data_IF_573361207880
#
_entry.id   IF_573361207880
#
_cell.length_a   1.000
_cell.length_b   1.000
_cell.length_c   1.000
_cell.angle_alpha   90.00
_cell.angle_beta   90.00
_cell.angle_gamma   90.00
#
_symmetry.space_group_name_H-M   'P 1'
#
loop_
_entity.id
_entity.type
_entity.pdbx_description
1 polymer ?
#
# COMPACT_ATOMS: atom_id res chain seq x y z
N UNK A 1 -1.02 -8.58 23.21
CA UNK A 1 -0.78 -7.15 22.83
C UNK A 1 -0.21 -7.53 21.69
N UNK A 2 -0.21 -6.77 20.04
CA UNK A 2 1.10 -6.72 19.16
C UNK A 2 2.26 -6.37 19.41
N UNK A 3 3.36 -6.66 19.07
CA UNK A 3 4.56 -6.58 19.17
C UNK A 3 5.27 -5.31 18.01
N UNK A 4 5.63 -4.68 17.93
CA UNK A 4 6.80 -3.53 16.65
C UNK A 4 7.66 -3.46 17.61
N UNK A 5 9.15 -4.03 16.56
CA UNK A 5 9.99 -3.76 16.63
C UNK A 5 10.25 -2.44 15.31
N UNK A 6 11.01 -1.56 16.11
CA UNK A 6 11.46 -0.07 15.35
C UNK A 6 12.88 -0.23 15.32
N UNK A 7 13.25 -0.04 13.82
CA UNK A 7 14.84 0.26 13.64
C UNK A 7 15.28 1.19 12.92
N UNK A 8 16.37 1.86 13.36
CA UNK A 8 16.54 3.34 12.89
C UNK A 8 17.76 3.94 13.50
N UNK A 9 18.22 4.15 12.67
CA UNK A 9 19.55 4.83 12.90
C UNK A 9 19.91 5.66 14.44
N UNK A 10 19.10 6.86 14.08
CA UNK A 10 18.55 7.88 15.07
C UNK A 10 17.68 7.44 16.07
N UNK A 11 18.56 7.21 17.56
CA UNK A 11 18.01 6.71 18.80
C UNK A 11 16.89 7.66 19.35
N UNK A 12 16.92 9.19 18.63
CA UNK A 12 15.52 10.06 18.95
C UNK A 12 14.47 10.02 18.28
N UNK A 13 14.51 9.51 16.63
CA UNK A 13 13.86 9.12 15.76
C UNK A 13 12.89 7.80 16.15
N UNK A 14 13.87 6.62 15.95
CA UNK A 14 13.27 5.57 17.03
C UNK A 14 12.62 5.56 18.03
N UNK A 15 12.84 6.66 19.34
CA UNK A 15 12.51 6.00 20.20
C UNK A 15 10.96 7.52 19.97
N UNK A 16 10.36 8.26 19.22
CA UNK A 16 9.60 9.35 18.93
C UNK A 16 8.77 8.22 17.71
N UNK A 17 9.30 7.46 17.01
CA UNK A 17 8.39 6.19 16.67
C UNK A 17 7.73 5.70 17.23
N UNK A 18 8.87 4.51 18.20
CA UNK A 18 8.01 3.48 19.49
C UNK A 18 7.09 4.52 20.19
N UNK A 19 7.08 5.60 20.41
CA UNK A 19 5.77 6.02 20.89
C UNK A 19 4.54 5.93 20.42
N UNK A 20 4.79 6.71 19.28
CA UNK A 20 3.72 6.49 18.29
C UNK A 20 3.19 5.45 18.16
N UNK A 21 3.73 4.36 17.95
CA UNK A 21 3.31 2.80 17.37
C UNK A 21 2.79 2.58 18.99
N UNK A 22 3.24 2.84 20.12
CA UNK A 22 3.01 2.41 21.45
C UNK A 22 1.34 3.33 21.78
N UNK A 23 1.10 4.10 21.30
CA UNK A 23 -0.35 5.15 21.51
C UNK A 23 -1.48 4.27 20.30
N UNK A 24 -1.13 3.52 19.29
CA UNK A 24 -1.58 2.67 18.80
C UNK A 24 -1.63 1.34 19.16
N UNK A 25 -1.61 0.98 20.73
CA UNK A 25 -1.78 -0.02 21.17
C UNK A 25 -0.67 -1.31 20.82
N UNK A 26 0.35 -0.96 20.18
CA UNK A 26 1.41 -2.11 20.52
C UNK A 26 2.58 -2.12 21.38
N UNK A 27 3.11 -2.78 21.88
CA UNK A 27 4.03 -3.44 22.54
C UNK A 27 5.35 -2.72 21.61
N UNK A 28 6.38 -2.37 21.82
CA UNK A 28 7.52 -1.65 21.05
C UNK A 28 9.13 -1.82 21.59
N UNK A 29 10.03 -2.04 20.74
CA UNK A 29 11.61 -2.65 20.95
C UNK A 29 11.87 -1.65 20.06
N UNK A 30 12.79 -0.39 20.22
CA UNK A 30 13.79 0.06 19.66
C UNK A 30 14.64 -0.87 19.51
N UNK A 31 15.58 -0.31 18.02
CA UNK A 31 16.89 -1.25 17.95
C UNK A 31 17.68 0.22 16.94
N UNK A 32 19.14 0.22 17.41
CA UNK A 32 19.85 1.12 16.37
C UNK A 32 20.79 0.47 15.52
N UNK A 33 20.37 -1.17 15.07
CA UNK A 33 21.33 -1.29 13.85
C UNK A 33 20.62 -2.68 13.92
N UNK A 34 21.35 -3.41 12.86
CA UNK A 34 20.74 -4.60 12.43
C UNK A 34 21.05 -5.63 13.41
N UNK A 35 22.16 -5.45 14.00
CA UNK A 35 22.71 -6.66 14.63
C UNK A 35 21.73 -6.31 16.14
N UNK A 36 21.78 -4.94 16.71
CA UNK A 36 20.70 -5.21 17.49
C UNK A 36 19.00 -5.44 17.54
N UNK A 37 18.42 -5.34 16.07
CA UNK A 37 17.07 -5.58 15.71
C UNK A 37 17.43 -7.47 15.89
N UNK A 38 18.37 -8.01 15.16
CA UNK A 38 18.46 -9.32 15.18
C UNK A 38 18.34 -9.87 17.01
N UNK A 39 19.32 -9.48 17.36
CA UNK A 39 18.90 -9.99 19.17
C UNK A 39 17.50 -9.37 19.45
N UNK A 40 16.31 -8.37 19.33
CA UNK A 40 15.44 -8.17 19.81
C UNK A 40 14.46 -9.35 19.21
N UNK A 41 14.50 -9.42 17.64
CA UNK A 41 14.02 -10.60 16.90
C UNK A 41 13.54 -12.01 17.80
N UNK A 42 14.98 -12.42 18.16
CA UNK A 42 15.26 -13.60 19.00
C UNK A 42 14.82 -14.07 20.12
N UNK A 43 14.81 -12.32 21.02
CA UNK A 43 14.13 -12.33 22.47
C UNK A 43 13.03 -12.59 22.33
N UNK A 44 11.92 -11.78 21.53
CA UNK A 44 10.77 -11.77 21.13
C UNK A 44 10.48 -11.13 19.41
N UNK A 45 9.35 -12.48 19.15
CA UNK A 45 9.32 -12.17 17.54
C UNK A 45 8.31 -11.46 17.18
N UNK A 46 8.48 -9.80 16.39
CA UNK A 46 7.51 -8.79 16.41
C UNK A 46 6.28 -9.35 15.27
N UNK A 47 5.45 -8.69 15.65
CA UNK A 47 4.07 -8.79 14.54
C UNK A 47 4.44 -7.37 13.26
N UNK A 48 5.27 -6.80 13.46
CA UNK A 48 5.76 -5.72 12.60
C UNK A 48 6.84 -5.00 12.70
N UNK A 49 7.89 -5.11 11.45
CA UNK A 49 9.13 -4.07 11.81
C UNK A 49 8.86 -2.92 10.86
N UNK A 50 9.06 -1.96 11.85
CA UNK A 50 9.75 -0.74 10.87
C UNK A 50 10.95 -0.67 11.02
N UNK A 51 11.22 -0.12 9.81
CA UNK A 51 12.83 -0.56 9.32
C UNK A 51 13.34 0.72 8.72
N UNK A 52 14.43 1.16 9.17
CA UNK A 52 14.93 2.23 8.01
C UNK A 52 16.05 1.37 7.02
N UNK A 53 16.10 2.13 6.04
CA UNK A 53 17.23 1.46 4.75
C UNK A 53 18.49 1.15 5.14
N UNK A 54 18.81 2.30 5.76
CA UNK A 54 20.46 3.17 5.91
C UNK A 54 20.70 3.11 7.46
N UNK A 55 21.03 1.58 7.72
CA UNK A 55 21.62 1.58 9.22
C UNK A 55 23.15 1.80 9.31
N UNK A 56 24.21 1.99 10.51
CA UNK A 56 25.61 2.04 10.67
C UNK A 56 26.14 0.83 10.30
N UNK A 57 25.11 -0.31 10.33
CA UNK A 57 25.73 -1.88 10.16
C UNK A 57 25.73 -3.03 9.15
N UNK A 58 24.42 -1.38 8.46
CA UNK A 58 24.62 -2.20 6.68
C UNK A 58 23.36 -1.79 6.15
N UNK A 59 22.59 -2.49 5.00
CA UNK A 59 21.10 -1.96 4.49
C UNK A 59 19.99 -2.55 5.25
N UNK A 60 19.03 -2.08 5.56
CA UNK A 60 17.83 -2.49 6.27
C UNK A 60 17.03 -3.54 5.89
N UNK A 61 17.43 -3.93 4.48
CA UNK A 61 17.01 -4.45 3.45
C UNK A 61 17.52 -5.85 3.62
N UNK A 62 18.66 -6.46 4.49
CA UNK A 62 18.87 -7.57 4.73
C UNK A 62 18.20 -8.40 6.07
N UNK A 63 17.51 -7.61 6.54
CA UNK A 63 16.36 -8.16 7.79
C UNK A 63 15.55 -9.05 6.66
N UNK A 64 14.76 -8.87 5.54
CA UNK A 64 14.48 -9.72 5.13
C UNK A 64 14.68 -11.15 4.88
N UNK A 65 15.47 -11.43 4.66
CA UNK A 65 16.95 -12.56 5.15
C UNK A 65 16.75 -13.65 6.12
N UNK A 66 16.19 -13.08 7.07
CA UNK A 66 16.21 -13.14 8.55
C UNK A 66 14.89 -13.52 8.82
N UNK A 67 13.71 -13.01 8.03
CA UNK A 67 12.45 -13.37 8.50
C UNK A 67 11.95 -14.52 7.15
N UNK A 68 12.10 -15.88 8.03
CA UNK A 68 11.40 -16.97 6.88
C UNK A 68 10.22 -16.57 6.36
N UNK A 69 9.98 -16.80 5.17
CA UNK A 69 8.84 -16.88 4.58
C UNK A 69 7.43 -17.20 4.71
N UNK A 70 7.77 -18.29 5.81
CA UNK A 70 6.20 -18.61 6.19
C UNK A 70 6.16 -17.87 7.28
N UNK A 71 6.50 -16.57 8.19
CA UNK A 71 5.94 -15.96 9.23
C UNK A 71 5.39 -14.69 9.41
N UNK A 72 4.45 -14.69 9.73
CA UNK A 72 3.50 -13.36 9.95
C UNK A 72 3.62 -11.99 10.07
N UNK A 73 5.15 -11.80 10.43
CA UNK A 73 5.79 -10.39 10.52
C UNK A 73 5.75 -9.88 9.03
N UNK A 74 5.46 -8.17 9.59
CA UNK A 74 5.28 -7.78 8.58
C UNK A 74 6.18 -6.64 8.37
N UNK A 75 6.89 -6.18 7.64
CA UNK A 75 8.13 -5.46 7.14
C UNK A 75 7.58 -4.14 6.38
N UNK A 76 7.52 -2.98 7.69
CA UNK A 76 7.36 -1.54 6.73
C UNK A 76 8.65 -0.70 6.61
N UNK A 77 9.25 0.03 5.66
CA UNK A 77 10.10 0.05 5.60
C UNK A 77 9.86 1.92 5.85
N UNK A 78 11.01 2.54 6.25
CA UNK A 78 10.56 4.16 6.39
C UNK A 78 12.12 4.32 6.22
N UNK A 79 12.28 5.38 5.17
CA UNK A 79 13.38 6.04 5.40
C UNK A 79 13.81 7.46 4.84
N UNK A 80 14.52 8.38 4.56
CA UNK A 80 14.64 9.21 4.19
C UNK A 80 15.22 9.50 2.97
N UNK A 81 15.89 8.58 2.53
CA UNK A 81 16.61 8.63 1.33
C UNK A 81 15.75 7.18 0.20
N UNK A 82 14.66 7.44 -0.19
CA UNK A 82 13.86 7.09 -0.63
C UNK A 82 14.21 7.28 -1.80
N UNK A 83 14.09 6.05 -2.78
CA UNK A 83 14.62 6.02 -4.21
C UNK A 83 13.37 4.93 -5.01
N UNK A 84 13.12 5.30 -5.93
CA UNK A 84 11.96 3.98 -7.27
C UNK A 84 12.58 2.96 -6.98
N UNK A 85 14.09 2.66 -7.35
CA UNK A 85 14.85 0.97 -7.29
C UNK A 85 14.70 0.89 -5.96
N UNK A 86 14.91 1.23 -4.46
CA UNK A 86 14.53 0.87 -3.46
C UNK A 86 13.52 0.54 -2.93
N UNK A 87 12.65 1.08 -3.48
CA UNK A 87 10.93 1.00 -3.40
C UNK A 87 10.78 -0.44 -4.13
N UNK A 88 10.51 -0.22 -5.04
CA UNK A 88 10.95 -1.67 -6.20
C UNK A 88 11.58 -2.99 -5.61
N UNK A 89 12.51 -3.02 -4.74
CA UNK A 89 13.24 -4.04 -4.51
C UNK A 89 12.57 -4.12 -3.13
N UNK A 90 12.12 -3.22 -2.01
CA UNK A 90 11.51 -3.48 -0.85
C UNK A 90 10.34 -4.66 -1.47
N UNK A 91 9.40 -4.22 -2.11
CA UNK A 91 8.00 -4.61 -2.20
C UNK A 91 8.24 -5.67 -2.99
N UNK A 92 9.56 -6.28 -4.07
CA UNK A 92 10.09 -7.81 -4.01
C UNK A 92 10.71 -8.81 -3.50
N UNK A 93 10.90 -7.59 -2.42
CA UNK A 93 11.55 -8.93 -0.96
C UNK A 93 10.47 -9.09 -0.28
N UNK A 94 9.36 -8.67 -0.21
CA UNK A 94 7.74 -8.71 0.23
C UNK A 94 7.84 -7.92 1.74
N UNK A 95 7.94 -6.31 1.23
CA UNK A 95 7.69 -5.26 2.00
C UNK A 95 6.05 -5.21 2.41
N UNK A 96 5.48 -4.87 3.46
CA UNK A 96 3.91 -4.53 3.45
C UNK A 96 3.75 -3.32 3.39
N UNK A 97 5.02 -2.15 3.16
CA UNK A 97 4.69 -0.47 3.14
C UNK A 97 5.78 -0.18 3.08
N UNK A 98 5.49 0.98 2.67
CA UNK A 98 7.24 2.30 2.34
C UNK A 98 6.50 3.10 2.43
N UNK A 99 7.34 4.15 3.88
CA UNK A 99 6.78 5.50 4.12
C UNK A 99 8.52 5.98 3.67
N UNK A 100 7.99 7.44 3.37
CA UNK A 100 9.03 8.04 3.45
C UNK A 100 9.17 9.34 4.54
N UNK A 101 10.36 9.40 5.19
CA UNK A 101 10.51 10.33 6.26
C UNK A 101 10.13 11.96 5.31
N UNK A 102 9.32 13.29 6.17
CA UNK A 102 9.09 13.21 7.44
C UNK A 102 7.84 11.84 7.74
N UNK A 103 7.25 11.77 8.27
CA UNK A 103 5.82 10.28 8.28
C UNK A 103 4.80 10.91 8.55
N UNK A 104 4.13 10.42 7.95
CA UNK A 104 2.74 11.28 7.96
C UNK A 104 1.90 10.10 8.73
N UNK A 105 1.38 10.81 9.90
CA UNK A 105 1.12 9.73 10.95
C UNK A 105 -0.24 9.60 10.67
N UNK A 106 -1.07 10.13 10.35
CA UNK A 106 -2.57 9.51 9.07
C UNK A 106 -1.99 8.11 8.58
N UNK A 107 -1.00 8.33 8.02
CA UNK A 107 -0.84 7.09 6.74
C UNK A 107 -0.29 6.03 7.69
N UNK A 108 0.89 6.24 8.76
CA UNK A 108 1.21 5.14 9.79
C UNK A 108 0.39 4.32 10.52
N UNK A 109 -0.75 5.08 11.00
CA UNK A 109 -1.71 4.73 12.00
C UNK A 109 -2.65 3.81 11.26
N UNK A 110 -3.14 3.81 9.92
CA UNK A 110 -3.92 3.18 8.87
C UNK A 110 -2.58 1.81 8.36
N UNK A 111 -1.84 1.84 8.44
CA UNK A 111 -0.70 0.88 8.53
C UNK A 111 -1.04 -0.22 9.69
N UNK A 112 -0.88 0.62 10.51
CA UNK A 112 -0.45 -0.17 12.04
C UNK A 112 -1.81 -1.15 12.12
N UNK A 113 -3.06 -0.20 12.07
CA UNK A 113 -4.76 -0.88 12.29
C UNK A 113 -4.74 -1.99 11.06
N UNK A 114 -3.65 -1.77 10.10
CA UNK A 114 -3.96 -3.43 9.41
C UNK A 114 -2.89 -4.20 9.86
N UNK A 115 -2.00 -4.62 10.74
CA UNK A 115 -1.41 -5.31 11.10
C UNK A 115 -1.22 -5.86 12.45
N UNK A 116 -2.52 -4.97 13.45
CA UNK A 116 -3.61 -5.50 14.47
C UNK A 116 -4.43 -6.18 14.58
N UNK A 117 -4.57 -7.14 13.43
CA UNK A 117 -5.35 -8.41 12.83
C UNK A 117 -4.77 -9.26 12.55
N UNK A 118 -4.92 -10.41 12.89
CA UNK A 118 -4.34 -11.37 12.90
C UNK A 118 -4.82 -12.02 11.36
N UNK A 119 -4.01 -12.49 10.49
CA UNK A 119 -4.86 -12.05 8.61
C UNK A 119 -4.50 -14.03 8.80
N UNK A 120 -6.18 -14.45 9.01
CA UNK A 120 -6.29 -15.41 8.12
C UNK A 120 -5.88 -15.37 6.64
N UNK A 121 -6.04 -14.28 5.72
CA UNK A 121 -5.89 -13.99 4.64
C UNK A 121 -4.66 -14.37 4.19
N UNK A 122 -3.28 -14.43 5.23
CA UNK A 122 -1.82 -14.89 4.47
C UNK A 122 -1.80 -16.28 4.18
N UNK A 123 -2.87 -17.56 5.43
CA UNK A 123 -2.55 -18.81 5.24
C UNK A 123 -3.62 -18.86 3.84
N UNK A 124 -4.92 -18.10 3.62
CA UNK A 124 -5.53 -18.26 2.39
C UNK A 124 -4.95 -18.10 1.39
N UNK A 125 -4.06 -17.01 0.68
CA UNK A 125 -3.05 -16.27 -0.16
C UNK A 125 -2.15 -18.08 -0.59
N UNK A 126 -1.69 -18.63 0.53
CA UNK A 126 -0.80 -19.61 0.33
C UNK A 126 -1.43 -20.49 -0.03
N UNK A 127 -2.72 -21.30 0.39
CA UNK A 127 -4.04 -22.47 -0.17
C UNK A 127 -3.58 -22.27 -1.09
N UNK A 128 -4.53 -20.90 -1.52
CA UNK A 128 -4.60 -20.43 -3.09
C UNK A 128 -3.65 -20.79 -3.96
N UNK A 129 -2.28 -20.32 -3.48
CA UNK A 129 -1.03 -20.30 -4.40
C UNK A 129 -0.82 -21.63 -5.01
N UNK A 130 -1.33 -22.68 -4.22
CA UNK A 130 -0.70 -24.31 -4.25
C UNK A 130 -1.88 -24.73 -5.43
N UNK A 131 -3.18 -24.81 -4.75
CA UNK A 131 -4.93 -24.80 -5.65
C UNK A 131 -5.02 -24.50 -7.22
N UNK A 132 -4.65 -23.28 -7.21
CA UNK A 132 -4.94 -22.45 -8.38
C UNK A 132 -3.81 -22.21 -9.45
N UNK A 133 -2.43 -23.14 -9.03
CA UNK A 133 -1.44 -23.15 -10.03
C UNK A 133 -1.92 -24.34 -11.01
N UNK A 134 -2.55 -25.64 -10.37
CA UNK A 134 -2.74 -26.74 -11.36
C UNK A 134 -3.82 -26.64 -12.08
N UNK A 135 -5.20 -25.71 -12.26
CA UNK A 135 -6.24 -25.43 -12.80
C UNK A 135 -5.95 -24.03 -13.97
N UNK A 136 -4.72 -23.39 -13.22
CA UNK A 136 -5.16 -22.21 -14.66
C UNK A 136 -5.48 -20.89 -14.43
N UNK A 137 -5.66 -20.74 -13.29
CA UNK A 137 -6.93 -19.63 -12.93
C UNK A 137 -5.99 -19.14 -11.54
N UNK A 138 -6.51 -17.80 -11.63
CA UNK A 138 -5.49 -16.65 -10.28
C UNK A 138 -6.49 -15.58 -10.11
N UNK A 139 -7.54 -16.03 -9.58
CA UNK A 139 -8.49 -15.17 -8.94
C UNK A 139 -9.95 -15.06 -10.29
N UNK A 140 -10.22 -14.18 -10.95
CA UNK A 140 -11.20 -14.20 -12.18
C UNK A 140 -10.17 -14.49 -13.72
N UNK A 141 -8.71 -14.18 -13.33
CA UNK A 141 -7.69 -14.82 -14.72
C UNK A 141 -7.45 -16.25 -14.59
N UNK A 142 -7.11 -16.11 -15.99
CA UNK A 142 -7.31 -18.03 -16.95
C UNK A 142 -6.02 -17.65 -17.77
N UNK A 143 -5.52 -18.81 -17.79
CA UNK A 143 -4.46 -18.63 -18.26
C UNK A 143 -3.13 -19.38 -17.65
N UNK A 144 -2.66 -20.55 -18.72
CA UNK A 144 -1.36 -21.23 -18.09
C UNK A 144 0.13 -20.77 -18.69
N UNK A 145 0.12 -20.26 -19.15
CA UNK A 145 1.43 -19.59 -20.20
C UNK A 145 2.22 -19.11 -18.94
N UNK A 146 3.43 -19.46 -19.62
CA UNK A 146 4.56 -19.02 -18.80
C UNK A 146 4.73 -17.56 -18.11
N UNK A 147 4.48 -16.69 -19.15
CA UNK A 147 4.03 -15.06 -18.75
C UNK A 147 2.77 -15.01 -17.67
N UNK A 148 1.66 -15.82 -17.74
CA UNK A 148 1.11 -15.39 -16.99
C UNK A 148 1.26 -15.76 -15.73
N UNK A 149 1.59 -16.67 -15.61
CA UNK A 149 2.29 -17.26 -14.10
C UNK A 149 3.29 -16.54 -13.50
N UNK A 150 3.98 -15.44 -14.30
CA UNK A 150 4.76 -13.84 -13.74
C UNK A 150 3.70 -13.53 -13.09
N UNK A 151 2.74 -12.81 -13.73
CA UNK A 151 1.59 -11.87 -13.45
C UNK A 151 1.23 -12.26 -12.46
N UNK A 152 1.05 -13.79 -11.94
CA UNK A 152 0.12 -14.57 -10.78
C UNK A 152 1.07 -14.45 -9.63
N UNK A 153 2.50 -14.12 -9.90
CA UNK A 153 3.36 -13.97 -8.98
C UNK A 153 3.59 -12.98 -8.50
N UNK A 154 3.76 -11.78 -9.37
CA UNK A 154 3.75 -10.58 -9.00
C UNK A 154 2.34 -9.77 -8.50
N UNK A 155 1.22 -10.60 -8.56
CA UNK A 155 -0.22 -9.70 -8.03
C UNK A 155 -0.49 -10.73 -6.90
N UNK A 156 0.20 -11.70 -6.43
CA UNK A 156 0.28 -12.38 -5.17
C UNK A 156 0.97 -11.87 -4.49
N UNK A 157 2.60 -10.82 -4.82
CA UNK A 157 3.72 -10.07 -3.58
C UNK A 157 2.74 -9.07 -4.05
N UNK A 158 1.98 -8.45 -4.12
CA UNK A 158 1.20 -7.19 -4.17
C UNK A 158 0.14 -7.14 -3.82
N UNK A 159 -0.78 -7.51 -4.04
CA UNK A 159 -1.92 -7.86 -3.19
C UNK A 159 -2.21 -7.92 -1.39
N UNK A 160 -1.46 -8.31 -0.83
CA UNK A 160 -1.38 -8.36 0.41
C UNK A 160 -0.68 -6.75 1.02
N UNK A 161 -0.01 -6.52 0.15
CA UNK A 161 0.25 -4.36 0.55
C UNK A 161 -0.11 -3.20 0.18
N UNK A 162 0.20 -2.12 0.67
CA UNK A 162 -0.44 -0.66 0.88
C UNK A 162 -0.50 -0.33 -0.93
N UNK A 163 0.23 -0.92 -1.43
CA UNK A 163 1.07 -0.18 -2.63
C UNK A 163 0.12 0.35 -3.59
N UNK A 164 0.59 1.29 -4.17
CA UNK A 164 0.19 1.42 -5.92
C UNK A 164 0.40 0.89 -6.70
N UNK A 165 -0.50 0.00 -7.32
CA UNK A 165 -0.18 -0.49 -8.57
C UNK A 165 -0.42 0.02 -9.66
N UNK A 166 0.87 -0.07 -10.65
CA UNK A 166 0.45 0.60 -12.22
C UNK A 166 0.85 -1.20 -13.57
N UNK A 167 -0.96 -1.23 -13.78
CA UNK A 167 -0.93 -2.21 -15.02
C UNK A 167 -0.75 -1.85 -15.98
N UNK A 168 0.12 -2.31 -16.70
CA UNK A 168 0.87 -2.04 -18.48
C UNK A 168 0.08 -3.55 -19.18
N UNK A 169 -0.37 -3.13 -20.48
CA UNK A 169 -0.79 -3.92 -21.53
C UNK A 169 -1.41 -3.49 -22.60
N UNK A 170 -1.95 -3.89 -23.61
CA UNK A 170 -2.37 -3.64 -24.92
C UNK A 170 -3.85 -3.87 -24.43
N UNK A 171 -4.63 -2.87 -25.13
CA UNK A 171 -6.03 -2.86 -24.91
C UNK A 171 -6.77 -4.31 -25.12
N UNK A 172 -7.69 -4.36 -24.46
CA UNK A 172 -8.42 -5.48 -24.04
C UNK A 172 -7.65 -6.74 -23.60
N UNK A 173 -6.34 -6.75 -23.12
CA UNK A 173 -5.75 -7.82 -22.45
C UNK A 173 -6.14 -8.16 -20.97
N UNK A 174 -6.53 -7.60 -20.60
CA UNK A 174 -7.51 -8.00 -19.17
C UNK A 174 -7.10 -7.39 -17.85
N UNK A 175 -6.12 -6.10 -18.04
CA UNK A 175 -6.00 -5.03 -16.64
C UNK A 175 -7.11 -5.11 -15.57
N UNK A 176 -8.18 -4.56 -16.36
CA UNK A 176 -9.39 -4.75 -15.00
C UNK A 176 -9.33 -5.72 -14.09
N UNK A 177 -9.48 -6.72 -14.87
CA UNK A 177 -9.35 -8.31 -14.45
C UNK A 177 -8.05 -8.68 -13.93
N UNK A 178 -6.90 -7.85 -13.54
CA UNK A 178 -5.30 -7.82 -12.69
C UNK A 178 -6.22 -7.17 -11.79
N UNK A 179 -6.59 -5.77 -11.67
CA UNK A 179 -7.24 -4.69 -10.84
C UNK A 179 -8.03 -5.38 -9.57
N UNK A 180 -9.17 -6.06 -10.13
CA UNK A 180 -9.97 -7.20 -9.44
C UNK A 180 -9.25 -7.99 -8.55
N UNK A 181 -8.56 -8.80 -9.48
CA UNK A 181 -8.05 -9.85 -8.62
C UNK A 181 -6.99 -9.34 -7.64
N UNK A 182 -6.08 -8.50 -7.83
CA UNK A 182 -5.38 -7.77 -6.56
C UNK A 182 -6.10 -7.38 -5.78
N UNK A 183 -7.25 -6.38 -5.62
CA UNK A 183 -8.21 -6.39 -4.54
C UNK A 183 -8.47 -7.46 -3.79
N UNK A 184 -9.28 -8.38 -4.72
CA UNK A 184 -9.72 -9.45 -3.89
C UNK A 184 -8.81 -10.47 -3.35
N UNK A 185 -7.72 -10.35 -3.40
CA UNK A 185 -6.56 -11.10 -2.70
C UNK A 185 -6.01 -9.92 -1.47
N UNK A 186 -6.39 -8.49 -1.52
CA UNK A 186 -5.71 -7.76 -0.66
C UNK A 186 -6.62 -7.90 0.59
N UNK A 187 -5.72 -7.15 1.90
CA UNK A 187 -6.58 -7.01 3.27
C UNK A 187 -8.19 -6.17 2.90
N UNK A 188 -8.00 -5.36 1.73
CA UNK A 188 -9.27 -4.57 1.52
C UNK A 188 -10.35 -5.54 0.51
N UNK A 189 -10.42 -6.61 0.66
CA UNK A 189 -11.06 -7.45 0.04
C UNK A 189 -12.72 -7.19 0.24
N UNK A 190 -13.21 -7.37 1.11
CA UNK A 190 -14.31 -6.57 1.96
C UNK A 190 -14.82 -5.14 1.28
N UNK A 191 -13.79 -4.20 1.22
CA UNK A 191 -14.08 -2.84 1.39
C UNK A 191 -14.69 -2.44 -0.24
N UNK A 192 -14.87 -1.18 -0.67
CA UNK A 192 -15.19 -1.10 -1.91
C UNK A 192 -14.17 -1.19 -3.13
N UNK A 193 -14.32 -1.38 -3.97
CA UNK A 193 -13.82 -1.92 -4.85
C UNK A 193 -14.58 -1.03 -6.15
N UNK A 194 -13.67 0.13 -6.69
CA UNK A 194 -14.59 1.09 -8.32
C UNK A 194 -13.54 1.02 -9.27
N UNK A 195 -14.00 0.92 -9.69
CA UNK A 195 -13.29 0.48 -11.63
C UNK A 195 -13.90 2.50 -12.21
N UNK A 196 -13.00 3.48 -12.62
CA UNK A 196 -13.23 4.71 -13.14
C UNK A 196 -12.10 4.36 -14.60
N UNK A 197 -13.34 4.56 -15.69
CA UNK A 197 -12.09 4.97 -16.89
C UNK A 197 -12.12 6.42 -16.96
N UNK A 198 -11.05 6.81 -17.30
CA UNK A 198 -10.54 8.69 -17.30
C UNK A 198 -10.71 9.31 -18.48
N UNK A 199 -10.88 7.89 -19.44
CA UNK A 199 -11.04 8.83 -21.08
C UNK A 199 -12.59 9.09 -21.18
N UNK A 200 -13.59 7.85 -20.72
CA UNK A 200 -14.97 7.85 -20.20
C UNK A 200 -15.66 9.64 -19.96
N UNK A 201 -14.95 10.50 -18.74
CA UNK A 201 -15.42 11.49 -18.43
C UNK A 201 -14.73 12.72 -18.88
N UNK A 202 -15.77 13.47 -19.10
CA UNK A 202 -15.65 15.13 -19.88
C UNK A 202 -14.21 15.20 -18.71
N UNK A 203 -13.48 16.15 -19.28
CA UNK A 203 -12.60 17.07 -18.95
C UNK A 203 -12.62 17.91 -17.78
N UNK A 204 -14.10 18.39 -17.94
CA UNK A 204 -14.80 19.25 -16.57
C UNK A 204 -15.19 18.96 -15.77
N UNK A 205 -15.67 17.35 -15.97
CA UNK A 205 -16.02 17.10 -14.89
C UNK A 205 -15.31 15.95 -13.73
N UNK A 206 -14.48 15.57 -14.46
CA UNK A 206 -13.35 14.09 -14.08
C UNK A 206 -12.59 15.06 -12.63
N UNK A 207 -12.52 16.31 -12.47
CA UNK A 207 -12.12 16.69 -10.89
C UNK A 207 -12.81 16.30 -10.17
N UNK A 208 -13.93 17.19 -10.46
CA UNK A 208 -15.85 16.82 -9.79
C UNK A 208 -15.74 15.45 -9.31
N UNK A 209 -15.68 14.71 -10.17
CA UNK A 209 -16.15 12.87 -9.84
C UNK A 209 -15.03 12.46 -9.46
N UNK A 210 -13.78 12.41 -9.53
CA UNK A 210 -12.55 12.16 -8.76
C UNK A 210 -12.24 12.68 -7.18
N UNK A 211 -12.39 13.78 -7.14
CA UNK A 211 -12.11 14.85 -5.54
C UNK A 211 -13.64 15.20 -4.84
N UNK A 212 -14.79 15.25 -5.37
CA UNK A 212 -15.50 15.90 -4.84
C UNK A 212 -15.57 17.31 -4.98
N UNK A 213 -17.13 17.88 -4.55
CA UNK A 213 -16.97 19.56 -4.56
C UNK A 213 -17.98 19.85 -3.76
N UNK A 214 -17.77 20.95 -3.27
CA UNK A 214 -18.67 21.80 -2.17
C UNK A 214 -19.93 22.41 -3.32
N UNK A 215 -20.92 22.78 -2.39
CA UNK A 215 -22.04 23.31 -2.95
C UNK A 215 -21.88 24.88 -3.20
N UNK A 216 -22.05 25.39 -4.59
CA UNK A 216 -21.60 26.55 -4.94
C UNK A 216 -20.45 26.76 -5.39
N UNK A 217 -19.49 25.36 -5.32
CA UNK A 217 -18.14 25.67 -6.07
C UNK A 217 -18.20 26.32 -7.57
N UNK A 218 -18.59 25.63 -8.17
CA UNK A 218 -18.66 25.99 -9.76
C UNK A 218 -20.13 26.33 -10.20
N UNK A 219 -20.59 27.00 -11.24
CA UNK A 219 -21.71 27.05 -12.05
C UNK A 219 -22.36 25.84 -12.74
N UNK A 220 -23.24 25.43 -11.43
CA UNK A 220 -24.24 24.04 -11.62
C UNK A 220 -23.65 22.98 -10.23
N UNK A 221 -23.37 23.58 -9.27
CA UNK A 221 -22.93 22.51 -7.97
C UNK A 221 -24.14 22.98 -7.53
N UNK A 222 -25.02 22.44 -7.16
CA UNK A 222 -26.31 23.02 -6.76
C UNK A 222 -26.27 21.79 -5.47
N UNK A 223 -25.29 20.77 -5.03
CA UNK A 223 -25.31 20.10 -4.51
C UNK A 223 -23.98 19.85 -3.72
N UNK A 224 -23.68 19.12 -2.60
CA UNK A 224 -22.02 18.70 -2.34
C UNK A 224 -22.36 17.36 -2.76
N UNK A 225 -21.30 16.99 -3.76
CA UNK A 225 -20.58 15.34 -4.20
C UNK A 225 -19.34 15.03 -3.82
N UNK A 226 -19.43 13.84 -3.12
CA UNK A 226 -18.36 13.16 -2.61
C UNK A 226 -17.89 12.27 -4.20
N UNK A 227 -16.48 12.99 -4.05
CA UNK A 227 -15.66 11.78 -5.10
C UNK A 227 -15.47 10.63 -5.37
N UNK A 228 -14.89 10.16 -5.85
CA UNK A 228 -14.61 8.61 -6.19
C UNK A 228 -13.33 8.17 -5.08
N UNK A 229 -12.73 9.41 -4.55
CA UNK A 229 -11.31 9.14 -3.75
C UNK A 229 -12.08 9.04 -2.20
N UNK A 230 -13.42 9.69 -1.64
CA UNK A 230 -14.00 9.62 -0.79
C UNK A 230 -15.39 8.26 -0.53
N UNK A 231 -15.28 8.04 -1.68
CA UNK A 231 -16.35 6.95 -2.22
C UNK A 231 -15.55 5.35 -2.22
N UNK A 232 -14.51 5.67 -2.27
CA UNK A 232 -13.49 4.37 -1.81
C UNK A 232 -12.78 4.42 -0.97
N UNK A 233 -12.78 5.65 0.14
CA UNK A 233 -12.18 5.36 1.54
C UNK A 233 -12.21 3.69 2.30
N UNK A 234 -10.66 3.67 2.36
CA UNK A 234 -9.99 2.21 2.91
C UNK A 234 -10.63 1.19 2.22
N UNK A 235 -10.68 1.42 0.80
CA UNK A 235 -11.12 0.16 -0.21
C UNK A 235 -9.38 0.53 -1.25
N UNK A 236 -10.29 0.20 -2.87
CA UNK A 236 -9.46 -0.08 -4.11
C UNK A 236 -9.81 1.20 -5.20
N UNK A 237 -9.32 2.38 -5.69
CA UNK A 237 -9.70 3.16 -6.61
C UNK A 237 -8.67 2.28 -7.64
N UNK A 238 -9.53 1.75 -9.01
CA UNK A 238 -8.70 1.70 -10.35
C UNK A 238 -9.13 2.27 -11.18
N UNK A 239 -7.95 3.22 -11.58
CA UNK A 239 -8.00 4.34 -12.79
C UNK A 239 -7.62 3.67 -13.78
N UNK A 240 -8.54 3.30 -15.04
CA UNK A 240 -8.45 2.72 -16.15
C UNK A 240 -8.07 3.84 -17.21
N UNK A 241 -7.10 3.49 -18.38
CA UNK A 241 -6.45 4.85 -19.30
C UNK A 241 -6.17 6.04 -18.53
N UNK A 242 -5.32 5.79 -17.20
CA UNK A 242 -5.13 7.13 -16.46
C UNK A 242 -3.92 7.82 -17.56
N UNK A 243 -3.48 7.44 -18.67
CA UNK A 243 -2.93 8.04 -19.69
C UNK A 243 -3.98 9.60 -20.24
N UNK A 244 -5.24 9.35 -20.34
CA UNK A 244 -6.26 10.24 -20.80
C UNK A 244 -6.27 11.30 -19.29
N UNK A 245 -5.50 11.30 -18.26
CA UNK A 245 -6.08 12.28 -17.29
C UNK A 245 -5.29 13.30 -17.72
N UNK A 246 -6.12 14.36 -17.39
CA UNK A 246 -5.80 15.91 -18.19
C UNK A 246 -4.39 16.13 -17.02
N UNK A 247 -3.29 16.81 -17.27
CA UNK A 247 -1.97 17.23 -16.66
C UNK A 247 -2.41 18.29 -15.34
N UNK A 248 -3.12 18.66 -15.51
CA UNK A 248 -3.43 19.33 -14.00
C UNK A 248 -3.86 18.66 -12.82
N UNK A 249 -4.73 17.50 -13.54
CA UNK A 249 -5.21 16.35 -12.48
C UNK A 249 -4.21 15.69 -11.69
N UNK A 250 -3.12 15.07 -12.74
CA UNK A 250 -2.04 14.47 -12.59
C UNK A 250 -0.99 15.22 -11.64
N UNK A 251 -1.19 16.53 -11.02
CA UNK A 251 -0.56 17.25 -10.13
C UNK A 251 -1.43 16.69 -9.07
N UNK A 252 -2.57 17.16 -9.07
CA UNK A 252 -3.62 16.38 -7.77
C UNK A 252 -3.65 15.56 -7.32
N UNK A 253 -3.76 14.06 -8.39
CA UNK A 253 -3.40 13.09 -7.95
C UNK A 253 -1.94 12.52 -7.21
N UNK A 254 -1.29 13.06 -7.70
CA UNK A 254 0.18 12.54 -7.35
C UNK A 254 0.72 13.08 -5.63
N UNK A 255 -0.51 14.01 -5.59
CA UNK A 255 -0.50 14.52 -4.32
C UNK A 255 -1.33 13.29 -3.18
N UNK A 256 -2.54 13.19 -3.78
CA UNK A 256 -3.05 12.22 -3.11
C UNK A 256 -2.08 10.31 -2.75
N UNK A 257 -1.33 10.56 -3.72
CA UNK A 257 -0.26 9.33 -3.67
C UNK A 257 0.71 9.74 -2.85
N UNK A 258 1.39 10.49 -2.41
CA UNK A 258 2.17 10.85 -1.71
C UNK A 258 1.83 11.35 0.10
N UNK A 259 0.41 11.97 -0.13
CA UNK A 259 -0.09 12.49 1.26
C UNK A 259 -0.63 11.73 1.54
N UNK A 260 -2.04 10.76 1.19
CA UNK A 260 -3.08 10.20 1.39
C UNK A 260 -3.95 11.34 1.94
N UNK A 261 -4.35 12.64 1.14
CA UNK A 261 -5.43 13.85 1.39
C UNK A 261 -5.63 14.32 0.08
N UNK A 262 -6.72 14.81 -0.02
CA UNK A 262 -7.16 15.51 -0.86
C UNK A 262 -7.94 16.86 -0.21
N UNK A 263 -8.52 17.72 -1.23
CA UNK A 263 -9.24 19.40 -1.36
C UNK A 263 -10.25 18.20 -1.86
N UNK A 264 -11.62 18.45 -2.18
CA UNK A 264 -12.72 19.38 -2.75
C UNK A 264 -12.55 19.96 -3.43
N UNK A 265 -13.18 20.36 -4.47
CA UNK A 265 -13.16 21.62 -5.18
C UNK A 265 -14.04 22.56 -4.57
N UNK A 266 -13.54 23.98 -4.39
CA UNK A 266 -14.21 25.44 -3.38
C UNK A 266 -13.76 25.09 -2.20
N UNK A 267 -13.27 23.73 -1.49
CA UNK A 267 -13.15 23.89 0.15
C UNK A 267 -11.89 24.33 0.29
N UNK A 268 -11.74 25.03 1.21
CA UNK A 268 -10.63 25.21 2.09
C UNK A 268 -10.08 24.55 3.27
N UNK A 269 -10.39 23.29 3.10
CA UNK A 269 -10.09 22.48 4.23
C UNK A 269 -9.99 21.01 3.59
N UNK A 270 -8.60 20.52 4.35
CA UNK A 270 -7.88 19.25 4.05
C UNK A 270 -8.54 18.02 3.99
#
# INVERSE_FOLDING_TARGET
>A
MPHALVVDDDANAAATLAELVANEGFTTAPANSLQEARRQMAFQRPDVVLLDLMLPDGSGMELFQDIESRTITEIILITGHASLETSIEAFRLGAADYLVKPINVKHLKSILARVARPSDLKAEINSLRGELRDLGRFGKLIGRSAAMQKVYDQIARVAPTGVTVLVVGESGTGKELVAETVHSLSRRRKQHFLAVNCGAISPQLIESEMFGHEKGSFTGANRQHMGYFERTHEGTLFLDEITEMPQDLQVKLLRVLETGTFMRVGSDQQ
#
